data_IF_535192643792
#
_entry.id   IF_535192643792
#
_cell.length_a   1.000
_cell.length_b   1.000
_cell.length_c   1.000
_cell.angle_alpha   90.00
_cell.angle_beta   90.00
_cell.angle_gamma   90.00
#
_symmetry.space_group_name_H-M   'P 1'
#
loop_
_entity.id
_entity.type
_entity.pdbx_description
1 polymer ?
#
# COMPACT_ATOMS: atom_id res chain seq x y z
N UNK A 1 24.33 -4.09 20.17
CA UNK A 1 23.40 -2.96 19.45
C UNK A 1 24.50 -2.21 19.33
N UNK A 2 25.62 -1.80 18.09
CA UNK A 2 26.88 -0.81 18.17
C UNK A 2 25.90 0.53 18.13
N UNK A 3 26.37 1.58 18.74
CA UNK A 3 25.35 3.27 19.22
C UNK A 3 25.66 3.70 17.72
N UNK A 4 25.16 3.21 16.60
CA UNK A 4 25.18 4.00 15.46
C UNK A 4 23.76 4.80 15.28
N UNK A 5 24.00 6.14 15.80
CA UNK A 5 22.19 6.98 15.30
C UNK A 5 22.55 7.16 13.85
N UNK A 6 21.22 6.03 13.06
CA UNK A 6 20.91 6.45 12.07
C UNK A 6 20.04 7.63 11.78
N UNK A 7 20.50 8.46 11.04
CA UNK A 7 19.99 10.04 10.76
C UNK A 7 18.32 9.54 10.22
N UNK A 8 17.96 8.49 9.21
CA UNK A 8 16.96 8.37 8.57
C UNK A 8 16.33 6.91 9.10
N UNK A 9 16.43 6.01 10.08
CA UNK A 9 16.23 4.67 10.19
C UNK A 9 14.56 4.20 9.23
N UNK A 10 14.50 3.10 8.83
CA UNK A 10 13.32 2.62 8.53
C UNK A 10 12.85 2.38 9.48
N UNK A 11 11.30 2.15 9.84
CA UNK A 11 10.27 1.37 10.83
C UNK A 11 10.76 -0.28 10.74
N UNK A 12 11.16 0.13 12.13
CA UNK A 12 11.40 -1.56 12.83
C UNK A 12 9.91 -2.14 13.76
N UNK A 13 9.79 -3.11 13.94
CA UNK A 13 8.84 -3.38 14.75
C UNK A 13 9.15 -3.87 15.94
N UNK A 14 8.95 -3.65 17.23
CA UNK A 14 9.35 -3.50 17.98
C UNK A 14 9.74 -4.66 19.15
N UNK A 15 9.08 -5.71 18.78
CA UNK A 15 8.88 -7.32 19.51
C UNK A 15 10.25 -7.95 18.73
N UNK A 16 10.21 -7.90 17.21
CA UNK A 16 11.07 -8.95 16.34
C UNK A 16 12.53 -7.39 15.59
N UNK A 17 12.22 -6.18 15.96
CA UNK A 17 13.50 -5.74 15.45
C UNK A 17 13.34 -5.55 13.84
N UNK A 18 12.69 -6.27 13.06
CA UNK A 18 12.58 -6.24 11.41
C UNK A 18 11.67 -4.92 10.80
N UNK A 19 12.24 -4.61 9.69
CA UNK A 19 11.65 -3.60 9.10
C UNK A 19 10.43 -4.26 8.98
N UNK A 20 9.39 -3.12 9.04
CA UNK A 20 8.31 -3.34 8.75
C UNK A 20 7.94 -2.34 7.75
N UNK A 21 6.80 -2.60 7.10
CA UNK A 21 5.48 -1.55 6.10
C UNK A 21 4.37 -1.83 7.46
N UNK A 22 4.25 -0.51 7.93
CA UNK A 22 2.74 -1.01 9.04
C UNK A 22 1.55 -0.79 8.63
N UNK A 23 0.98 -1.45 8.94
CA UNK A 23 -0.85 -1.07 8.24
C UNK A 23 -1.54 0.23 7.95
N UNK A 24 -1.31 1.41 8.82
CA UNK A 24 -1.71 2.70 8.09
C UNK A 24 -0.82 2.85 7.27
N UNK A 25 0.53 2.67 7.00
CA UNK A 25 1.34 2.87 5.93
C UNK A 25 0.43 2.17 4.54
N UNK A 26 0.10 0.97 4.51
CA UNK A 26 -0.48 0.67 3.46
C UNK A 26 -1.98 0.98 2.93
N UNK A 27 -2.45 1.34 4.15
CA UNK A 27 -3.30 2.04 4.40
C UNK A 27 -3.85 3.34 3.37
N UNK A 28 -3.07 4.34 3.86
CA UNK A 28 -2.54 5.05 3.58
C UNK A 28 -2.51 5.42 1.78
N UNK A 29 -1.45 4.69 1.67
CA UNK A 29 -1.08 4.62 -0.07
C UNK A 29 -2.36 3.99 -0.79
N UNK A 30 -2.79 3.03 0.00
CA UNK A 30 -3.84 2.64 -1.01
C UNK A 30 -5.36 3.65 -1.08
N UNK A 31 -5.65 4.06 0.17
CA UNK A 31 -6.21 5.02 0.16
C UNK A 31 -5.96 5.81 -1.37
N UNK A 32 -4.60 6.47 -0.64
CA UNK A 32 -4.17 8.01 -2.03
C UNK A 32 -4.27 6.88 -3.70
N UNK A 33 -4.18 5.53 -3.61
CA UNK A 33 -4.33 5.26 -4.84
C UNK A 33 -5.84 4.81 -5.85
N UNK A 34 -6.75 4.72 -4.58
CA UNK A 34 -8.19 4.58 -4.47
C UNK A 34 -9.04 6.17 -5.21
N UNK A 35 -8.13 6.86 -4.93
CA UNK A 35 -8.53 8.56 -5.45
C UNK A 35 -8.29 8.84 -6.06
N UNK A 36 -7.70 8.18 -7.25
CA UNK A 36 -6.86 8.29 -8.69
C UNK A 36 -7.46 6.95 -9.31
N UNK A 37 -8.63 6.29 -8.75
CA UNK A 37 -8.91 5.10 -9.89
C UNK A 37 -9.97 6.18 -10.75
N UNK A 38 -9.96 6.34 -11.90
CA UNK A 38 -10.90 6.49 -12.93
C UNK A 38 -12.39 6.16 -12.90
N UNK A 39 -12.93 5.94 -12.23
CA UNK A 39 -14.39 5.69 -11.87
C UNK A 39 -15.36 6.94 -11.44
N UNK A 40 -17.04 6.42 -11.80
CA UNK A 40 -17.87 7.29 -11.58
C UNK A 40 -17.67 7.98 -10.23
N UNK A 41 -17.79 9.38 -9.91
CA UNK A 41 -17.41 10.00 -8.92
C UNK A 41 -18.11 10.01 -7.66
N UNK A 42 -19.33 9.94 -7.88
CA UNK A 42 -20.13 9.50 -6.82
C UNK A 42 -20.46 8.15 -6.28
N UNK A 43 -20.28 7.29 -7.21
CA UNK A 43 -19.78 5.97 -6.55
C UNK A 43 -18.26 5.60 -5.97
N UNK A 44 -17.30 6.31 -6.90
CA UNK A 44 -15.86 6.34 -6.20
C UNK A 44 -16.15 6.95 -4.93
N UNK A 45 -17.14 8.21 -4.38
CA UNK A 45 -16.76 8.63 -3.03
C UNK A 45 -17.65 7.78 -2.15
N UNK A 46 -18.67 6.76 -2.58
CA UNK A 46 -19.13 5.98 -1.54
C UNK A 46 -18.48 4.52 -1.33
N UNK A 47 -17.64 3.99 -2.35
CA UNK A 47 -16.74 3.16 -2.35
C UNK A 47 -15.54 3.18 -1.49
N UNK A 48 -15.26 4.41 -1.75
CA UNK A 48 -13.74 4.94 -0.55
C UNK A 48 -14.41 5.05 0.95
N UNK A 49 -15.57 5.15 1.12
CA UNK A 49 -15.97 5.58 2.50
C UNK A 49 -16.26 3.88 2.74
N UNK A 50 -16.73 2.80 1.87
CA UNK A 50 -16.94 1.74 2.50
C UNK A 50 -15.87 1.24 2.83
N UNK A 51 -14.71 1.27 2.09
CA UNK A 51 -13.86 0.07 1.97
C UNK A 51 -12.65 0.86 3.18
N UNK A 52 -12.23 1.77 3.24
CA UNK A 52 -12.07 2.79 4.22
C UNK A 52 -12.44 3.29 5.99
N UNK A 53 -13.41 3.19 5.87
CA UNK A 53 -14.73 4.03 6.74
C UNK A 53 -13.99 5.67 6.30
N UNK A 54 -15.66 6.06 7.44
CA UNK A 54 -15.19 7.77 7.82
C UNK A 54 -14.07 8.37 7.97
N UNK A 55 -14.48 9.50 7.79
CA UNK A 55 -13.26 10.20 7.86
C UNK A 55 -13.62 11.15 9.55
N UNK A 56 -12.15 11.24 9.87
CA UNK A 56 -11.81 11.86 11.62
C UNK A 56 -13.22 13.01 11.41
N UNK A 57 -13.53 12.83 10.80
CA UNK A 57 -14.23 14.61 11.16
C UNK A 57 -16.14 14.26 10.85
N UNK A 58 -16.07 13.48 10.43
CA UNK A 58 -16.99 12.42 10.14
C UNK A 58 -17.91 11.85 11.37
N UNK A 59 -18.67 12.56 12.74
CA UNK A 59 -18.80 12.66 14.02
C UNK A 59 -20.17 11.63 13.89
N UNK A 60 -20.82 11.96 13.16
CA UNK A 60 -22.56 11.15 12.73
C UNK A 60 -22.13 10.00 12.15
N UNK A 61 -22.68 8.98 12.87
CA UNK A 61 -22.57 7.94 12.26
C UNK A 61 -21.06 7.43 11.74
N UNK A 62 -20.16 7.25 12.40
CA UNK A 62 -18.95 6.76 11.78
C UNK A 62 -18.74 5.43 11.27
N UNK A 63 -18.28 5.17 9.78
CA UNK A 63 -18.27 3.59 9.13
C UNK A 63 -17.03 3.18 9.72
N UNK A 64 -16.56 2.08 10.06
CA UNK A 64 -15.73 1.11 9.81
C UNK A 64 -15.27 0.37 8.84
N UNK A 65 -14.90 1.29 8.02
CA UNK A 65 -14.00 0.68 6.66
C UNK A 65 -14.41 -1.34 6.54
N UNK A 66 -14.23 -1.58 5.21
CA UNK A 66 -14.66 -2.98 5.03
C UNK A 66 -12.93 -3.55 4.94
N UNK A 67 -12.20 -2.97 5.00
CA UNK A 67 -10.75 -3.19 4.84
C UNK A 67 -9.76 -3.69 6.07
N UNK A 68 -8.98 -4.38 6.49
CA UNK A 68 -8.50 -4.68 7.36
C UNK A 68 -6.70 -4.85 6.88
N UNK A 69 -5.69 -4.33 7.08
CA UNK A 69 -4.51 -4.13 6.67
C UNK A 69 -3.55 -5.09 7.87
N UNK A 70 -2.75 -5.99 7.26
CA UNK A 70 -1.55 -6.86 7.98
C UNK A 70 -0.31 -5.57 8.08
N UNK A 71 0.52 -5.96 9.15
CA UNK A 71 2.47 -5.33 8.72
C UNK A 71 2.19 -6.72 7.87
N UNK A 72 3.36 -6.08 6.87
CA UNK A 72 4.47 -6.55 6.12
C UNK A 72 5.48 -6.68 6.91
N UNK A 73 5.98 -7.73 6.68
CA UNK A 73 7.99 -8.23 7.74
C UNK A 73 8.61 -8.54 6.56
N UNK A 74 10.09 -7.84 6.68
CA UNK A 74 11.02 -8.31 5.51
C UNK A 74 12.16 -9.23 7.11
N UNK A 75 12.62 -10.06 6.20
CA UNK A 75 13.03 -11.11 7.03
C UNK A 75 14.80 -10.45 6.60
N UNK A 76 15.11 -9.93 6.13
CA UNK A 76 16.11 -9.82 5.28
C UNK A 76 16.60 -8.20 5.81
N UNK A 77 18.57 -8.10 6.31
CA UNK A 77 18.63 -6.91 6.85
C UNK A 77 18.38 -5.75 5.95
N UNK A 78 18.42 -4.58 6.20
CA UNK A 78 17.89 -3.24 5.56
C UNK A 78 19.42 -2.73 5.51
N UNK A 79 19.39 -2.38 3.91
CA UNK A 79 20.62 -2.09 3.22
C UNK A 79 20.98 -0.41 3.57
N UNK A 80 22.26 0.16 3.36
CA UNK A 80 22.41 1.69 3.08
C UNK A 80 22.51 1.98 1.68
N UNK A 81 21.56 2.96 1.57
CA UNK A 81 21.81 3.80 0.66
C UNK A 81 22.19 5.27 0.87
N UNK A 82 22.62 5.87 -0.17
CA UNK A 82 23.22 7.46 0.38
C UNK A 82 22.73 8.08 -0.83
N UNK A 83 22.11 8.91 -0.41
CA UNK A 83 21.27 10.29 -1.17
C UNK A 83 21.71 11.67 -0.81
N UNK A 84 22.21 11.89 -1.85
CA UNK A 84 23.10 13.85 -1.81
C UNK A 84 22.35 14.70 -2.49
N UNK A 85 21.40 15.69 -2.45
CA UNK A 85 20.51 16.19 -2.33
C UNK A 85 21.15 17.43 -3.20
N UNK A 86 21.09 17.74 -4.38
CA UNK A 86 21.94 18.34 -5.44
C UNK A 86 20.59 20.23 -5.67
N UNK A 87 21.43 21.04 -5.54
CA UNK A 87 21.13 22.06 -5.56
C UNK A 87 20.82 22.25 -7.63
N UNK A 88 18.94 22.72 -7.85
CA UNK A 88 18.71 22.67 -8.85
C UNK A 88 19.39 23.62 -9.97
N UNK A 89 19.97 24.76 -9.38
CA UNK A 89 20.06 25.24 -10.58
C UNK A 89 21.98 25.70 -10.46
N UNK A 90 22.67 25.00 -9.77
CA UNK A 90 24.19 25.32 -10.11
C UNK A 90 24.38 23.12 -10.11
N UNK A 91 23.81 22.49 -9.93
CA UNK A 91 23.98 20.35 -9.71
C UNK A 91 25.41 20.30 -9.01
N UNK A 92 25.35 21.08 -7.38
CA UNK A 92 26.26 20.80 -6.89
C UNK A 92 25.37 20.85 -5.59
N UNK A 93 25.74 19.91 -4.74
CA UNK A 93 25.68 19.81 -3.42
C UNK A 93 25.25 20.61 -2.73
N UNK A 94 23.79 20.46 -2.57
CA UNK A 94 22.78 21.44 -1.39
C UNK A 94 23.33 20.95 0.33
N UNK A 95 23.66 19.65 0.01
CA UNK A 95 23.52 19.14 1.36
C UNK A 95 24.93 17.96 1.57
N UNK A 96 25.45 17.81 2.61
CA UNK A 96 26.90 16.34 2.34
C UNK A 96 25.72 15.11 2.56
N UNK A 97 26.18 13.95 1.72
CA UNK A 97 25.50 12.55 1.09
C UNK A 97 24.87 12.58 2.71
N UNK A 98 23.64 11.83 2.52
CA UNK A 98 22.22 12.05 3.22
C UNK A 98 22.41 10.29 3.32
N UNK A 99 22.56 9.38 4.64
CA UNK A 99 22.55 8.39 4.49
C UNK A 99 21.16 7.87 5.04
N UNK A 100 20.52 6.51 4.07
CA UNK A 100 19.38 6.31 4.29
C UNK A 100 19.27 4.74 4.67
N UNK A 101 18.21 3.98 5.39
CA UNK A 101 18.78 2.76 5.25
C UNK A 101 17.03 2.74 4.27
N UNK A 102 17.73 1.56 3.67
CA UNK A 102 16.38 0.98 2.66
C UNK A 102 16.10 -0.76 2.43
N UNK A 103 15.11 -0.82 1.99
CA UNK A 103 15.22 -2.12 1.41
C UNK A 103 15.34 -2.46 0.05
N UNK A 104 16.21 -2.61 -0.49
CA UNK A 104 16.70 -2.70 -1.70
C UNK A 104 15.73 -3.77 -2.47
N UNK A 105 15.86 -3.15 -3.67
CA UNK A 105 15.42 -4.00 -4.84
C UNK A 105 15.48 -5.94 -4.88
N UNK A 106 14.56 -6.38 -5.11
CA UNK A 106 14.51 -8.02 -5.13
C UNK A 106 14.61 -8.74 -3.53
N UNK A 107 14.40 -7.99 -2.64
CA UNK A 107 13.79 -8.57 -1.76
C UNK A 107 11.78 -8.36 -1.26
N UNK A 108 12.11 -9.37 -0.82
CA UNK A 108 10.39 -9.95 -0.75
C UNK A 108 9.61 -9.72 0.57
N UNK A 109 8.52 -9.23 0.49
CA UNK A 109 7.71 -8.85 1.37
C UNK A 109 6.04 -9.87 1.32
N UNK A 110 5.53 -10.27 2.37
CA UNK A 110 3.98 -10.75 2.02
C UNK A 110 3.45 -9.69 2.54
N UNK A 111 2.07 -9.54 1.65
CA UNK A 111 1.23 -8.30 1.58
C UNK A 111 -0.23 -8.71 1.98
N UNK A 112 -0.44 -9.01 2.98
CA UNK A 112 -2.35 -9.45 3.38
C UNK A 112 -3.10 -8.75 3.33
N UNK A 113 -4.21 -8.57 2.99
CA UNK A 113 -5.31 -7.57 2.89
C UNK A 113 -7.00 -8.21 3.17
N UNK A 114 -7.50 -8.14 3.88
CA UNK A 114 -8.79 -8.84 4.24
C UNK A 114 -9.88 -8.03 3.98
N UNK A 115 -10.67 -8.26 3.69
CA UNK A 115 -12.07 -7.88 3.21
C UNK A 115 -12.98 -8.28 3.66
N UNK A 116 -13.89 -7.22 4.44
CA UNK A 116 -14.64 -7.85 5.45
C UNK A 116 -15.96 -7.12 5.12
N UNK A 117 -17.23 -7.61 4.38
CA UNK A 117 -18.56 -6.98 4.16
C UNK A 117 -19.01 -6.92 5.78
N UNK A 118 -19.49 -5.39 5.94
CA UNK A 118 -20.41 -5.69 7.31
C UNK A 118 -21.41 -6.20 7.48
N UNK A 119 -21.53 -6.81 8.65
CA UNK A 119 -22.91 -7.46 9.16
C UNK A 119 -23.95 -7.47 8.06
N UNK A 120 -24.54 -8.22 7.75
CA UNK A 120 -25.81 -8.24 6.99
C UNK A 120 -26.95 -7.92 7.59
N UNK A 121 -27.08 -6.41 6.75
CA UNK A 121 -28.46 -5.99 7.77
C UNK A 121 -29.19 -5.11 6.51
N UNK A 122 -30.31 -4.62 6.95
CA UNK A 122 -30.81 -4.05 5.79
C UNK A 122 -30.56 -3.17 4.87
N UNK A 123 -29.16 -2.71 5.21
CA UNK A 123 -28.25 -1.89 4.19
C UNK A 123 -27.14 -2.70 3.09
N UNK A 124 -27.00 -3.48 3.48
CA UNK A 124 -26.01 -4.46 2.82
C UNK A 124 -26.50 -5.27 1.70
N UNK A 125 -26.10 -5.12 0.68
CA UNK A 125 -26.39 -5.34 -1.01
C UNK A 125 -24.87 -6.07 -1.32
N UNK A 126 -25.11 -7.44 -1.83
CA UNK A 126 -24.09 -8.16 -2.47
C UNK A 126 -23.65 -7.81 -3.57
N UNK A 127 -24.54 -6.88 -4.65
CA UNK A 127 -23.91 -5.73 -5.71
C UNK A 127 -22.54 -4.84 -5.01
N UNK A 128 -22.92 -4.40 -3.82
CA UNK A 128 -21.75 -3.11 -3.42
C UNK A 128 -20.61 -4.53 -2.93
N UNK A 129 -20.94 -5.41 -2.52
CA UNK A 129 -19.17 -6.22 -2.48
C UNK A 129 -18.40 -6.44 -3.56
N UNK A 130 -19.56 -6.79 -4.62
CA UNK A 130 -18.49 -6.67 -5.98
C UNK A 130 -18.31 -5.49 -6.90
N UNK A 131 -19.16 -4.76 -6.52
CA UNK A 131 -18.50 -3.67 -6.89
C UNK A 131 -17.27 -2.88 -5.94
N UNK A 132 -17.38 -2.76 -4.80
CA UNK A 132 -16.19 -2.66 -4.03
C UNK A 132 -14.94 -3.54 -4.25
N UNK A 133 -14.87 -4.61 -4.27
CA UNK A 133 -13.52 -5.30 -4.96
C UNK A 133 -13.23 -5.69 -6.41
N UNK A 134 -14.10 -4.71 -7.29
CA UNK A 134 -13.80 -4.41 -8.62
C UNK A 134 -12.85 -2.59 -8.60
N UNK A 135 -13.70 -2.47 -8.16
CA UNK A 135 -12.67 -0.85 -7.73
C UNK A 135 -11.29 -1.36 -6.93
N UNK A 136 -11.44 -2.11 -5.88
CA UNK A 136 -10.05 -2.78 -5.32
C UNK A 136 -9.36 -2.88 -5.73
N UNK A 137 -9.29 -3.87 -6.67
CA UNK A 137 -8.52 -4.39 -7.43
C UNK A 137 -7.74 -3.43 -8.36
N UNK A 138 -8.54 -2.38 -9.05
CA UNK A 138 -7.83 -1.01 -9.89
C UNK A 138 -7.03 -0.01 -8.70
N UNK A 139 -7.55 -0.02 -7.51
CA UNK A 139 -6.58 1.14 -6.71
C UNK A 139 -5.43 0.07 -6.10
N UNK A 140 -5.89 -1.53 -5.93
CA UNK A 140 -4.54 -2.44 -5.67
C UNK A 140 -3.36 -1.75 -6.92
N UNK A 141 -4.08 -2.54 -8.18
CA UNK A 141 -3.06 -2.47 -9.28
C UNK A 141 -2.19 -0.73 -9.13
N UNK A 142 -2.60 0.15 -9.57
CA UNK A 142 -2.53 1.71 -9.19
C UNK A 142 -1.04 2.12 -8.10
N UNK A 143 -1.78 1.32 -7.06
CA UNK A 143 -0.60 1.23 -5.57
C UNK A 143 0.40 0.76 -5.89
N UNK A 144 0.70 -0.54 -6.69
CA UNK A 144 1.61 -1.35 -6.64
C UNK A 144 2.72 -0.72 -8.07
N UNK A 145 1.93 -0.68 -8.94
CA UNK A 145 2.77 -0.24 -10.37
C UNK A 145 2.74 0.62 -10.78
N UNK A 146 2.11 2.39 -10.16
CA UNK A 146 1.68 3.24 -10.48
C UNK A 146 2.69 4.22 -9.49
N UNK A 147 1.84 4.31 -8.42
CA UNK A 147 2.47 5.13 -7.11
C UNK A 147 3.57 4.52 -5.81
N UNK A 148 3.61 3.20 -5.67
CA UNK A 148 3.80 2.51 -4.90
C UNK A 148 3.40 2.89 -3.13
N UNK A 149 4.25 2.03 -2.40
CA UNK A 149 3.72 2.30 -0.96
C UNK A 149 5.25 2.99 0.00
N UNK A 150 6.24 3.95 -0.82
CA UNK A 150 7.39 4.67 -0.23
C UNK A 150 6.39 6.42 -0.15
N UNK A 151 7.72 6.35 0.45
CA UNK A 151 7.65 8.16 0.92
C UNK A 151 7.96 9.14 -0.01
N UNK A 152 8.57 8.60 -0.55
CA UNK A 152 9.71 8.82 -1.85
C UNK A 152 9.15 8.33 -3.33
N UNK A 153 8.01 9.02 -3.63
CA UNK A 153 7.36 8.55 -4.74
C UNK A 153 7.82 9.21 -6.02
N UNK A 154 8.28 10.29 -5.93
CA UNK A 154 9.46 10.99 -7.16
C UNK A 154 10.84 10.40 -7.70
N UNK A 155 11.49 9.70 -6.71
CA UNK A 155 12.42 9.07 -7.06
C UNK A 155 12.33 7.26 -7.48
N UNK A 156 11.37 6.65 -7.69
CA UNK A 156 10.91 5.18 -8.21
C UNK A 156 11.07 4.66 -6.53
N UNK A 157 11.40 4.89 -5.67
CA UNK A 157 10.81 4.14 -4.85
C UNK A 157 9.44 3.61 -3.93
N UNK A 158 9.38 2.21 -4.28
CA UNK A 158 7.98 1.73 -3.34
C UNK A 158 7.17 1.06 -4.39
N UNK A 159 7.68 1.18 -5.78
CA UNK A 159 6.52 0.23 -6.78
C UNK A 159 7.27 -0.92 -6.64
N UNK A 160 6.54 -2.18 -7.38
CA UNK A 160 6.68 -3.49 -7.01
C UNK A 160 6.68 -4.15 -8.38
N UNK A 161 7.94 -5.42 -8.24
CA UNK A 161 7.85 -6.19 -9.68
C UNK A 161 6.54 -6.48 -9.74
N UNK A 162 6.69 -6.66 -11.15
CA UNK A 162 5.22 -7.54 -11.77
C UNK A 162 5.02 -8.45 -11.66
N UNK A 163 3.79 -8.84 -10.31
CA UNK A 163 3.84 -10.02 -9.88
C UNK A 163 3.08 -11.03 -10.99
N UNK A 164 3.77 -12.42 -10.24
CA UNK A 164 3.13 -13.39 -11.18
C UNK A 164 2.10 -14.00 -11.02
N UNK A 165 1.62 -14.78 -11.38
CA UNK A 165 0.06 -15.28 -11.21
C UNK A 165 0.68 -16.56 -9.56
N UNK A 166 1.62 -17.18 -9.33
CA UNK A 166 2.01 -18.23 -8.28
C UNK A 166 2.13 -17.06 -6.98
N UNK A 167 2.19 -15.72 -7.40
CA UNK A 167 2.20 -14.33 -6.43
C UNK A 167 1.31 -14.28 -5.54
N UNK A 168 0.24 -14.33 -6.18
CA UNK A 168 -1.06 -14.19 -5.95
C UNK A 168 -2.16 -14.97 -4.97
N UNK A 169 -2.63 -14.90 -4.30
CA UNK A 169 -3.48 -15.56 -3.59
C UNK A 169 -4.75 -15.11 -3.36
N UNK A 170 -5.88 -15.21 -3.68
CA UNK A 170 -7.52 -14.81 -3.14
C UNK A 170 -8.72 -15.68 -2.48
N UNK A 171 -8.88 -15.57 -1.44
CA UNK A 171 -9.75 -16.48 -1.14
C UNK A 171 -11.00 -15.63 -0.82
N UNK A 172 -11.84 -16.17 -1.42
CA UNK A 172 -12.29 -17.33 -1.77
C UNK A 172 -12.14 -17.36 -3.43
N UNK A 173 -12.12 -18.87 -3.76
CA UNK A 173 -11.23 -18.89 -5.08
C UNK A 173 -12.21 -18.23 -6.48
N UNK A 174 -13.72 -18.04 -6.09
CA UNK A 174 -15.05 -17.67 -6.84
C UNK A 174 -14.59 -15.93 -7.59
N UNK A 175 -13.59 -15.39 -6.47
CA UNK A 175 -13.65 -13.84 -6.49
C UNK A 175 -11.69 -13.63 -6.88
N UNK A 176 -11.00 -14.96 -7.77
CA UNK A 176 -9.63 -14.79 -8.49
C UNK A 176 -10.12 -13.57 -9.33
N UNK A 177 -10.82 -14.05 -10.26
CA UNK A 177 -11.07 -13.70 -12.13
C UNK A 177 -10.74 -11.26 -11.70
N UNK A 178 -11.74 -11.32 -10.31
CA UNK A 178 -11.75 -10.07 -9.86
C UNK A 178 -10.29 -9.18 -10.62
N UNK A 179 -9.33 -9.82 -9.73
CA UNK A 179 -7.81 -9.46 -9.19
C UNK A 179 -6.93 -10.28 -10.39
N UNK A 180 -7.69 -10.73 -11.43
CA UNK A 180 -6.56 -11.40 -12.30
C UNK A 180 -5.33 -10.25 -12.69
N UNK A 181 -6.06 -8.98 -12.94
CA UNK A 181 -5.55 -7.48 -13.43
C UNK A 181 -4.41 -7.34 -12.81
N UNK A 182 -3.79 -7.88 -11.58
CA UNK A 182 -2.62 -7.80 -10.57
C UNK A 182 -1.74 -8.14 -11.56
N UNK A 183 -1.57 -9.51 -11.95
CA UNK A 183 -0.27 -10.41 -12.78
C UNK A 183 -0.51 -10.55 -13.98
N UNK A 184 0.54 -10.68 -14.58
CA UNK A 184 0.93 -10.96 -15.84
C UNK A 184 0.60 -12.12 -16.61
N UNK A 185 -0.71 -12.08 -17.31
CA UNK A 185 -1.05 -13.22 -18.18
C UNK A 185 0.15 -13.96 -19.29
N UNK A 186 0.54 -14.88 -18.23
CA UNK A 186 1.56 -15.81 -19.09
C UNK A 186 1.34 -15.95 -20.32
N UNK A 187 1.52 -14.72 -21.40
CA UNK A 187 1.43 -15.65 -22.75
C UNK A 187 2.16 -16.84 -23.00
#
# INVERSE_FOLDING_TARGET
IDGRIFENPIVRDKFTGLPIVKPSTWKGHLRFAADKVEWDDIKKRNIIRRLFGSEPEEKENPLKGRLYFFPTFFTEDADRDVITPLKRDTRTPAKGPINLEVIRPGKNGEFYLLYIPYPKGEDFREEDAEEDLKFLAEALKLMFYVYGFSAKKTSGFGVIEKLQEGNIEIHPEDKKEIFSTLSNISG
#
